data_IF_829896173321
#
_entry.id   IF_829896173321
#
_cell.length_a   1.000
_cell.length_b   1.000
_cell.length_c   1.000
_cell.angle_alpha   90.00
_cell.angle_beta   90.00
_cell.angle_gamma   90.00
#
_symmetry.space_group_name_H-M   'P 1'
#
loop_
_entity.id
_entity.type
_entity.pdbx_description
1 polymer ?
#
# COMPACT_ATOMS: atom_id res chain seq x y z
N UNK A 1 6.61 13.88 -27.47
CA UNK A 1 7.40 12.50 -27.18
C UNK A 1 8.26 12.76 -27.98
N UNK A 2 9.64 12.99 -28.06
CA UNK A 2 10.52 12.81 -28.98
C UNK A 2 10.50 10.98 -29.74
N UNK A 3 10.72 10.63 -30.83
CA UNK A 3 10.17 9.52 -32.08
C UNK A 3 11.30 8.38 -31.20
N UNK A 4 12.16 9.01 -30.76
CA UNK A 4 13.42 7.97 -30.05
C UNK A 4 12.90 7.78 -28.31
N UNK A 5 12.18 8.35 -27.93
CA UNK A 5 11.58 7.54 -26.74
C UNK A 5 10.49 6.96 -26.99
N UNK A 6 9.58 7.01 -28.05
CA UNK A 6 8.56 6.28 -28.39
C UNK A 6 8.82 5.09 -28.71
N UNK A 7 9.98 4.63 -29.71
CA UNK A 7 10.92 3.34 -29.82
C UNK A 7 11.19 2.54 -28.65
N UNK A 8 12.35 3.40 -28.00
CA UNK A 8 12.92 2.49 -26.54
C UNK A 8 11.75 2.39 -25.60
N UNK A 9 10.35 3.09 -25.43
CA UNK A 9 9.53 2.16 -24.38
C UNK A 9 8.95 0.76 -25.01
N UNK A 10 8.44 1.34 -26.37
CA UNK A 10 8.03 0.05 -27.28
C UNK A 10 8.79 -1.12 -27.56
N UNK A 11 10.11 -1.05 -27.26
CA UNK A 11 11.49 -2.28 -27.80
C UNK A 11 10.99 -2.63 -25.93
N UNK A 12 11.07 -1.43 -24.98
CA UNK A 12 11.24 -1.80 -23.56
C UNK A 12 9.48 -2.66 -23.35
N UNK A 13 8.55 -2.38 -23.76
CA UNK A 13 7.44 -3.47 -23.47
C UNK A 13 7.50 -4.43 -24.28
N UNK A 14 7.68 -4.53 -25.43
CA UNK A 14 7.81 -5.80 -26.62
C UNK A 14 8.91 -6.75 -26.05
N UNK A 15 10.20 -6.42 -25.34
CA UNK A 15 11.30 -7.30 -24.33
C UNK A 15 10.48 -7.43 -22.90
N UNK A 16 9.67 -7.07 -22.47
CA UNK A 16 8.79 -7.34 -21.45
C UNK A 16 8.15 -8.37 -21.41
N UNK A 17 7.14 -8.19 -22.20
CA UNK A 17 6.13 -9.06 -23.46
C UNK A 17 6.86 -10.31 -23.55
N UNK A 18 7.96 -10.35 -24.26
CA UNK A 18 8.72 -11.23 -24.76
C UNK A 18 9.25 -12.27 -23.24
N UNK A 19 9.82 -11.35 -22.33
CA UNK A 19 9.80 -12.15 -21.42
C UNK A 19 9.13 -12.77 -20.43
N UNK A 20 7.69 -12.04 -20.06
CA UNK A 20 6.87 -12.73 -19.59
C UNK A 20 6.50 -14.16 -20.32
N UNK A 21 6.10 -14.10 -21.65
CA UNK A 21 5.74 -15.24 -22.61
C UNK A 21 7.04 -16.24 -21.90
N UNK A 22 8.39 -15.93 -22.70
CA UNK A 22 8.86 -16.85 -22.48
C UNK A 22 8.65 -17.90 -21.24
N UNK A 23 9.29 -16.80 -19.98
CA UNK A 23 8.99 -17.48 -18.61
C UNK A 23 7.60 -17.95 -17.86
N UNK A 24 6.80 -18.04 -18.92
CA UNK A 24 5.23 -17.65 -18.20
C UNK A 24 4.91 -19.03 -17.45
N UNK A 25 5.60 -19.82 -17.68
CA UNK A 25 5.42 -21.28 -16.55
C UNK A 25 6.24 -20.85 -14.98
N UNK A 26 7.54 -20.47 -15.23
CA UNK A 26 8.01 -20.07 -14.00
C UNK A 26 6.97 -19.19 -13.70
N UNK A 27 6.79 -18.03 -14.32
CA UNK A 27 5.64 -17.00 -13.51
C UNK A 27 4.70 -17.22 -12.85
N UNK A 28 3.76 -18.40 -13.81
CA UNK A 28 2.60 -19.23 -13.06
C UNK A 28 3.23 -19.76 -12.27
N UNK A 29 4.38 -20.34 -11.77
CA UNK A 29 4.83 -21.32 -10.65
C UNK A 29 4.99 -20.43 -9.26
N UNK A 30 5.71 -19.26 -9.76
CA UNK A 30 5.97 -18.21 -8.68
C UNK A 30 4.58 -17.49 -7.92
N UNK A 31 3.92 -16.84 -9.04
CA UNK A 31 2.79 -16.43 -8.79
C UNK A 31 1.25 -16.81 -8.41
N UNK A 32 1.14 -17.93 -8.94
CA UNK A 32 -0.26 -18.58 -9.44
C UNK A 32 -0.39 -19.47 -8.33
N UNK A 33 0.47 -20.56 -8.00
CA UNK A 33 0.74 -21.73 -7.11
C UNK A 33 -0.31 -21.67 -5.97
N UNK A 34 -0.72 -22.45 -5.72
CA UNK A 34 -1.37 -22.63 -4.55
C UNK A 34 -0.82 -22.64 -3.45
N UNK A 35 -0.63 -22.07 -2.41
CA UNK A 35 0.70 -22.00 -1.43
C UNK A 35 0.10 -22.12 0.17
N UNK A 36 0.66 -22.25 1.14
CA UNK A 36 -0.01 -22.74 2.80
C UNK A 36 0.22 -20.72 2.80
N UNK A 37 -1.22 -20.79 3.62
CA UNK A 37 -1.07 -19.46 4.23
C UNK A 37 -0.89 -18.85 5.46
N UNK A 38 -0.20 -19.93 6.29
CA UNK A 38 0.04 -19.74 7.15
C UNK A 38 1.39 -18.74 7.41
N UNK A 39 2.65 -18.38 6.73
CA UNK A 39 3.18 -17.59 6.81
C UNK A 39 2.96 -16.15 6.26
N UNK A 40 1.81 -16.11 5.41
CA UNK A 40 1.41 -14.70 4.69
C UNK A 40 0.42 -14.15 6.45
N UNK A 41 -0.31 -15.30 7.29
CA UNK A 41 -0.62 -14.83 8.43
C UNK A 41 0.41 -13.96 9.66
N UNK A 42 1.12 -14.95 9.35
CA UNK A 42 2.39 -14.67 10.43
C UNK A 42 3.54 -13.47 10.15
N UNK A 43 3.47 -13.42 8.44
CA UNK A 43 4.01 -11.66 7.88
C UNK A 43 2.46 -10.64 8.86
N UNK A 44 1.29 -10.81 8.27
CA UNK A 44 0.33 -10.01 8.84
C UNK A 44 0.19 -9.65 10.41
N UNK A 45 0.80 -10.78 11.12
CA UNK A 45 0.17 -10.23 12.39
C UNK A 45 1.77 -9.35 13.01
N UNK A 46 3.40 -10.08 12.13
CA UNK A 46 4.29 -9.22 12.62
C UNK A 46 4.16 -7.85 12.34
N UNK A 47 4.05 -7.55 11.04
CA UNK A 47 3.53 -6.39 9.82
C UNK A 47 2.50 -5.71 10.63
N UNK A 48 1.24 -5.97 11.45
CA UNK A 48 0.80 -5.22 11.82
C UNK A 48 1.47 -4.87 13.25
N UNK A 49 2.11 -5.43 13.70
CA UNK A 49 2.75 -5.28 15.22
C UNK A 49 3.53 -4.16 15.17
N UNK A 50 4.54 -3.93 13.62
CA UNK A 50 5.26 -3.06 13.53
C UNK A 50 4.90 -1.87 13.20
N UNK A 51 3.57 -1.61 12.71
CA UNK A 51 2.70 -0.27 12.45
C UNK A 51 1.83 -0.31 13.48
N UNK A 52 1.67 -0.68 14.91
CA UNK A 52 1.04 -0.28 15.64
C UNK A 52 2.20 0.77 16.66
N UNK A 53 3.51 -0.35 16.80
CA UNK A 53 4.48 0.30 17.18
C UNK A 53 4.56 1.95 16.43
N UNK A 54 4.63 1.67 15.21
CA UNK A 54 4.90 3.00 14.12
C UNK A 54 3.67 4.29 14.91
N UNK A 55 2.35 3.49 14.83
CA UNK A 55 1.80 4.62 14.99
C UNK A 55 1.84 4.90 16.78
N UNK A 56 2.15 4.28 17.68
CA UNK A 56 2.20 4.61 19.07
C UNK A 56 3.38 5.85 19.25
N UNK A 57 4.62 5.60 18.24
CA UNK A 57 5.62 6.46 18.00
C UNK A 57 5.27 7.96 17.48
N UNK A 58 4.30 8.00 16.27
CA UNK A 58 3.40 8.98 15.84
C UNK A 58 2.86 9.55 16.38
N UNK A 59 2.23 9.26 17.38
CA UNK A 59 0.90 9.37 18.18
C UNK A 59 1.67 11.27 19.22
N UNK A 60 2.82 11.05 19.78
CA UNK A 60 3.11 12.11 20.80
C UNK A 60 3.76 13.01 19.83
N UNK A 61 3.93 12.96 18.35
CA UNK A 61 4.23 14.15 17.76
C UNK A 61 3.03 14.51 16.66
N UNK A 62 1.70 13.60 16.73
CA UNK A 62 0.60 13.97 15.70
C UNK A 62 0.25 15.55 15.02
N UNK A 63 -0.09 16.37 16.45
CA UNK A 63 -0.44 17.20 15.88
C UNK A 63 0.75 17.75 15.74
N UNK A 64 1.61 18.85 16.32
CA UNK A 64 2.87 18.94 15.31
C UNK A 64 3.25 18.45 13.90
N UNK A 65 2.96 17.41 13.48
CA UNK A 65 3.35 16.66 12.06
C UNK A 65 2.34 17.00 11.38
N UNK A 66 0.80 16.98 11.52
CA UNK A 66 -0.06 16.67 10.76
C UNK A 66 -1.20 18.08 11.22
N UNK A 67 -1.52 18.50 12.34
CA UNK A 67 -2.07 19.38 12.58
C UNK A 67 -2.24 20.86 11.85
N UNK A 68 -3.08 21.71 11.82
CA UNK A 68 -3.25 23.06 11.27
C UNK A 68 -2.12 24.08 12.12
N UNK A 69 -2.06 23.35 13.11
CA UNK A 69 -1.18 24.42 14.99
C UNK A 69 0.41 23.67 14.34
N UNK A 70 0.74 22.70 13.66
CA UNK A 70 1.88 21.62 13.18
C UNK A 70 2.72 23.05 12.10
N UNK A 71 3.46 22.05 11.54
CA UNK A 71 4.75 21.95 10.60
C UNK A 71 3.82 22.25 9.26
N UNK A 72 2.66 22.07 9.05
CA UNK A 72 2.03 22.63 8.03
C UNK A 72 0.34 23.25 8.02
N UNK A 73 0.83 24.33 8.44
CA UNK A 73 -0.64 24.98 8.77
C UNK A 73 -1.08 24.97 7.31
N UNK A 74 -3.09 24.72 7.87
CA UNK A 74 -3.93 24.95 6.35
C UNK A 74 -3.41 25.87 5.34
N UNK A 75 -3.10 26.97 5.37
CA UNK A 75 -3.00 27.73 4.49
C UNK A 75 -2.29 27.74 3.99
N UNK A 76 -1.19 27.03 4.26
CA UNK A 76 0.04 26.57 3.57
C UNK A 76 -0.08 25.60 2.73
N UNK A 77 -0.95 24.63 3.11
CA UNK A 77 -1.47 23.28 1.66
C UNK A 77 -1.29 23.93 0.66
N UNK A 78 -2.07 24.83 -0.26
CA UNK A 78 -2.56 25.00 -1.34
C UNK A 78 -0.78 25.22 -1.86
N UNK A 79 -0.22 26.23 -1.08
CA UNK A 79 1.08 26.22 -1.84
C UNK A 79 1.94 25.37 -1.88
N UNK A 80 1.91 24.35 -1.55
CA UNK A 80 2.77 23.30 -0.78
C UNK A 80 2.67 22.27 -1.83
N UNK A 81 1.39 21.91 -2.21
CA UNK A 81 0.73 20.88 -3.74
C UNK A 81 0.83 21.32 -4.67
N UNK A 82 1.50 23.34 -4.71
CA UNK A 82 1.95 23.26 -6.28
C UNK A 82 0.58 23.37 -7.20
N UNK A 83 0.43 24.70 -7.95
CA UNK A 83 -0.47 25.04 -8.45
C UNK A 83 -1.40 23.49 -9.77
N UNK A 84 -0.68 22.74 -10.15
CA UNK A 84 -1.51 21.71 -10.97
C UNK A 84 -1.72 20.78 -10.88
N UNK A 85 -1.61 20.38 -9.59
CA UNK A 85 -2.17 18.99 -8.89
C UNK A 85 -3.48 19.70 -7.91
N UNK A 86 -4.32 20.44 -8.59
CA UNK A 86 -4.99 21.07 -7.68
C UNK A 86 -5.96 21.43 -8.52
N UNK A 87 -5.92 21.82 -10.21
CA UNK A 87 -6.69 22.38 -10.53
C UNK A 87 -8.08 22.34 -10.23
N UNK A 88 -9.06 23.71 -9.15
CA UNK A 88 -10.30 23.52 -9.56
C UNK A 88 -10.16 22.96 -8.00
N UNK A 89 -9.25 23.07 -6.99
CA UNK A 89 -9.71 23.15 -5.88
C UNK A 89 -9.30 24.55 -5.03
N UNK A 90 -10.52 24.42 -3.82
CA UNK A 90 -10.10 26.03 -3.42
C UNK A 90 -9.05 25.76 -1.63
N UNK A 91 -8.96 27.18 -1.93
CA UNK A 91 -7.33 26.81 -1.38
C UNK A 91 -7.69 27.43 0.28
N UNK A 92 -8.92 27.68 0.60
CA UNK A 92 -9.43 27.38 2.03
C UNK A 92 -8.86 29.19 2.21
N UNK A 93 -8.60 29.72 2.00
CA UNK A 93 -7.76 30.83 2.39
C UNK A 93 -8.75 31.78 1.39
N UNK A 94 -9.33 32.09 0.11
CA UNK A 94 -10.00 33.09 -0.65
C UNK A 94 -11.20 32.16 -0.90
N UNK A 95 -11.31 31.18 -1.12
CA UNK A 95 -12.61 30.14 -1.11
C UNK A 95 -12.74 28.78 -0.19
N UNK A 96 -14.04 28.39 0.02
CA UNK A 96 -13.88 27.45 0.71
C UNK A 96 -13.04 26.20 0.03
N UNK A 97 -12.31 25.24 1.41
CA UNK A 97 -11.61 24.22 0.80
C UNK A 97 -12.03 22.97 0.17
N UNK A 98 -12.03 22.56 -1.09
CA UNK A 98 -12.49 21.31 -1.57
C UNK A 98 -12.66 21.71 -3.05
N UNK A 99 -13.03 20.52 -3.40
CA UNK A 99 -12.99 20.63 -5.18
C UNK A 99 -14.29 21.29 -5.69
N UNK A 100 -13.94 22.34 -6.72
CA UNK A 100 -15.01 23.20 -6.81
C UNK A 100 -16.29 22.39 -7.39
N UNK A 101 -16.28 21.47 -8.88
CA UNK A 101 -16.01 20.57 -9.69
C UNK A 101 -16.26 19.31 -9.74
N UNK A 102 -16.90 18.05 -10.54
CA UNK A 102 -17.33 17.08 -10.61
C UNK A 102 -15.14 16.85 -11.31
N UNK A 103 -14.89 17.87 -11.89
CA UNK A 103 -12.76 17.33 -12.69
C UNK A 103 -12.39 17.72 -11.45
N UNK A 104 -12.64 18.51 -10.55
CA UNK A 104 -11.75 18.83 -9.62
C UNK A 104 -11.65 17.51 -8.43
N UNK A 105 -12.87 17.22 -8.63
CA UNK A 105 -13.18 15.88 -7.44
C UNK A 105 -12.43 14.84 -8.60
N UNK A 106 -12.05 14.49 -9.51
CA UNK A 106 -11.47 13.09 -10.48
C UNK A 106 -9.89 13.69 -10.23
N UNK A 107 -9.51 15.17 -10.65
CA UNK A 107 -8.17 15.68 -10.62
C UNK A 107 -7.60 14.93 -9.07
N UNK A 108 -8.25 15.50 -8.26
CA UNK A 108 -8.00 15.41 -6.89
C UNK A 108 -7.69 14.17 -6.48
N UNK A 109 -8.59 13.25 -7.11
CA UNK A 109 -8.43 11.44 -6.64
C UNK A 109 -7.22 11.03 -7.51
N UNK A 110 -7.28 11.04 -8.53
CA UNK A 110 -6.06 10.84 -9.95
C UNK A 110 -5.05 11.17 -9.35
N UNK A 111 -4.60 12.35 -9.11
CA UNK A 111 -3.58 13.06 -8.58
C UNK A 111 -2.66 12.15 -7.56
N UNK A 112 -3.65 11.22 -7.16
CA UNK A 112 -2.56 10.60 -5.46
C UNK A 112 -1.95 11.43 -4.37
N UNK A 113 -2.54 12.42 -4.64
CA UNK A 113 -2.66 13.41 -3.31
C UNK A 113 -3.39 13.56 -2.26
N UNK A 114 -4.35 13.01 -2.31
CA UNK A 114 -5.63 13.12 -2.02
C UNK A 114 -5.36 13.17 -0.46
N UNK A 115 -6.11 13.93 0.71
CA UNK A 115 -6.10 12.78 2.18
C UNK A 115 -7.35 13.75 2.94
N UNK A 116 -7.99 13.35 3.42
CA UNK A 116 -9.10 13.63 4.61
C UNK A 116 -8.72 14.47 5.60
N UNK A 117 -7.53 14.87 5.55
CA UNK A 117 -6.83 16.18 6.70
C UNK A 117 -7.11 17.07 5.93
N UNK A 118 -7.31 17.53 4.54
CA UNK A 118 -7.19 18.81 3.87
C UNK A 118 -8.98 19.87 4.10
N UNK A 119 -9.77 18.70 4.81
CA UNK A 119 -11.11 19.59 4.67
C UNK A 119 -11.03 19.61 6.52
N UNK A 120 -10.09 18.65 7.10
CA UNK A 120 -10.22 19.12 8.44
C UNK A 120 -8.94 18.81 9.43
N UNK A 121 -8.28 19.43 10.07
CA UNK A 121 -6.64 19.14 10.44
C UNK A 121 -6.75 19.61 11.97
N UNK A 122 -7.46 19.94 12.93
CA UNK A 122 -7.60 20.30 13.97
C UNK A 122 -6.85 19.40 15.08
N UNK A 123 -5.99 19.52 16.19
CA UNK A 123 -5.34 18.04 16.80
C UNK A 123 -6.36 17.59 17.25
N UNK A 124 -7.72 17.68 17.20
CA UNK A 124 -8.80 16.79 17.63
C UNK A 124 -9.21 15.83 16.66
N UNK A 125 -9.06 16.19 15.59
CA UNK A 125 -9.44 15.40 14.31
C UNK A 125 -8.21 14.84 14.12
N UNK A 126 -6.78 14.99 13.75
CA UNK A 126 -5.91 14.19 13.56
C UNK A 126 -6.01 13.70 14.48
N UNK A 127 -6.15 13.59 15.76
CA UNK A 127 -5.81 12.27 17.14
C UNK A 127 -7.15 11.17 16.66
N UNK A 128 -8.32 11.85 16.53
CA UNK A 128 -9.28 10.67 15.77
C UNK A 128 -9.04 10.15 14.51
N UNK A 129 -8.38 10.71 13.69
CA UNK A 129 -7.84 9.85 12.21
C UNK A 129 -7.04 9.05 12.57
N UNK A 130 -5.85 9.36 14.02
CA UNK A 130 -5.35 8.23 14.52
C UNK A 130 -5.37 7.32 15.27
N UNK A 131 -6.57 7.34 15.80
CA UNK A 131 -7.28 6.69 16.37
C UNK A 131 -8.02 5.70 15.89
N UNK A 132 -8.61 5.79 14.82
CA UNK A 132 -9.33 5.03 13.75
C UNK A 132 -8.20 4.53 13.32
N UNK A 133 -6.82 4.67 12.53
CA UNK A 133 -6.10 4.42 12.18
C UNK A 133 -5.29 3.14 12.90
N UNK A 134 -5.38 3.67 14.49
CA UNK A 134 -4.88 2.03 15.40
C UNK A 134 -5.98 0.89 15.71
N UNK A 135 -7.09 1.43 15.24
CA UNK A 135 -8.18 0.67 15.52
C UNK A 135 -8.59 -0.21 14.33
N UNK A 136 -7.97 0.33 13.06
CA UNK A 136 -8.35 -0.52 11.77
C UNK A 136 -7.14 -1.72 11.77
N UNK A 137 -5.67 -0.88 12.56
CA UNK A 137 -4.39 -1.91 12.40
C UNK A 137 -4.64 -2.86 13.35
N UNK A 138 -5.03 -2.65 14.48
CA UNK A 138 -5.69 -3.90 15.79
C UNK A 138 -6.44 -4.72 14.61
N UNK A 139 -7.59 -4.19 14.09
CA UNK A 139 -8.53 -5.28 13.87
C UNK A 139 -7.46 -6.07 12.63
N UNK A 140 -6.51 -5.33 12.06
CA UNK A 140 -5.84 -6.13 10.85
C UNK A 140 -4.95 -7.09 11.23
N UNK A 141 -4.30 -7.04 12.29
CA UNK A 141 -3.09 -7.88 13.11
C UNK A 141 -3.93 -8.90 13.71
N UNK A 142 -5.07 -8.89 14.04
CA UNK A 142 -6.03 -9.60 15.21
C UNK A 142 -6.65 -10.41 13.71
N UNK A 143 -6.95 -9.99 12.68
CA UNK A 143 -7.50 -10.50 11.61
C UNK A 143 -9.37 -10.60 11.65
N UNK A 144 -9.19 -9.40 12.04
CA UNK A 144 -10.84 -9.32 12.38
C UNK A 144 -11.28 -8.94 10.89
N UNK A 145 -12.23 -9.16 10.28
CA UNK A 145 -12.67 -8.72 8.82
C UNK A 145 -11.81 -8.03 8.16
N UNK A 146 -10.47 -8.76 7.71
CA UNK A 146 -9.61 -8.60 7.42
C UNK A 146 -9.67 -7.94 6.14
N UNK A 147 -10.22 -8.29 5.19
CA UNK A 147 -10.22 -7.85 4.04
C UNK A 147 -10.19 -5.78 4.36
N UNK A 148 -11.47 -5.79 4.94
CA UNK A 148 -12.21 -4.36 4.95
C UNK A 148 -11.37 -3.37 6.49
N UNK A 149 -10.59 -4.11 7.22
CA UNK A 149 -9.87 -3.80 8.02
C UNK A 149 -8.21 -3.55 7.01
N UNK A 150 -7.84 -4.22 6.26
CA UNK A 150 -6.67 -4.54 5.57
C UNK A 150 -6.89 -2.23 4.36
N UNK A 151 -8.30 -2.60 3.83
CA UNK A 151 -8.32 -1.45 3.16
C UNK A 151 -8.43 -0.16 3.71
N UNK A 152 -9.40 -0.28 5.41
CA UNK A 152 -9.49 0.75 6.30
C UNK A 152 -7.79 1.83 6.73
N UNK A 153 -6.76 0.51 6.96
CA UNK A 153 -5.92 0.52 7.60
C UNK A 153 -4.69 1.57 6.31
N UNK A 154 -4.69 0.83 4.98
CA UNK A 154 -4.12 1.20 4.03
C UNK A 154 -5.01 2.85 3.43
N UNK A 155 -6.65 2.90 3.49
CA UNK A 155 -7.27 4.09 3.14
C UNK A 155 -6.52 5.29 4.38
N UNK A 156 -6.59 5.35 5.59
CA UNK A 156 -5.79 5.98 7.04
C UNK A 156 -4.72 6.03 6.66
N UNK A 157 -4.23 5.10 6.58
CA UNK A 157 -2.66 5.35 6.83
C UNK A 157 -2.02 6.20 5.14
N UNK A 158 -2.54 6.03 4.41
CA UNK A 158 -2.01 7.03 2.90
C UNK A 158 -2.75 8.30 3.47
N UNK A 159 -3.33 8.34 3.34
CA UNK A 159 -4.61 9.83 3.79
C UNK A 159 -3.49 10.96 4.82
N UNK A 160 -3.15 10.42 5.81
CA UNK A 160 -1.91 10.61 6.64
C UNK A 160 -0.82 10.83 6.08
N UNK A 161 -0.16 9.87 5.26
CA UNK A 161 1.53 10.55 4.49
C UNK A 161 1.10 11.23 3.38
N UNK A 162 0.03 11.57 3.30
CA UNK A 162 -0.16 12.22 1.71
C UNK A 162 -0.66 13.86 2.95
N UNK A 163 -0.95 13.80 3.68
CA UNK A 163 -1.15 14.99 4.20
C UNK A 163 -0.01 16.01 4.48
N UNK A 164 1.16 15.87 4.72
CA UNK A 164 2.45 16.29 4.67
C UNK A 164 3.84 15.36 4.36
N UNK A 165 4.82 15.98 3.59
CA UNK A 165 5.85 15.29 3.19
C UNK A 165 6.63 14.88 4.20
N UNK A 166 6.35 14.67 5.25
CA UNK A 166 6.90 14.31 7.11
C UNK A 166 7.11 13.03 6.66
N UNK A 167 7.85 12.38 5.64
CA UNK A 167 8.35 11.28 5.40
C UNK A 167 10.08 10.29 5.83
N UNK A 168 10.17 9.97 7.02
CA UNK A 168 11.23 9.49 7.31
C UNK A 168 11.84 8.05 6.69
N UNK A 169 11.19 7.55 5.46
CA UNK A 169 11.74 6.49 4.19
C UNK A 169 11.09 5.23 4.34
N UNK A 170 10.66 4.98 6.15
CA UNK A 170 10.07 3.45 6.10
C UNK A 170 8.29 3.42 5.62
N UNK A 171 7.97 4.70 6.24
CA UNK A 171 6.50 4.87 5.57
C UNK A 171 5.80 4.08 4.38
N UNK A 172 6.56 4.45 3.03
CA UNK A 172 6.31 3.75 1.77
C UNK A 172 6.70 2.09 1.79
N UNK A 173 7.59 1.72 2.90
CA UNK A 173 7.54 -0.08 2.67
C UNK A 173 5.84 0.08 3.52
N UNK A 174 5.14 0.27 4.60
CA UNK A 174 4.17 0.09 5.30
C UNK A 174 2.85 0.52 4.30
N UNK A 175 3.03 2.04 3.29
CA UNK A 175 1.72 1.96 2.81
C UNK A 175 1.71 0.96 1.67
N UNK A 176 3.12 0.54 0.70
CA UNK A 176 2.66 -0.60 -0.26
C UNK A 176 2.30 -2.08 0.05
N UNK A 177 2.74 -2.19 1.55
CA UNK A 177 2.72 -3.94 2.28
C UNK A 177 1.30 -3.82 2.31
N UNK A 178 0.58 -1.97 3.32
CA UNK A 178 -1.06 -2.34 3.56
C UNK A 178 -1.64 -2.38 2.13
N UNK A 179 -1.52 -2.12 0.79
CA UNK A 179 -1.61 -2.12 -0.60
C UNK A 179 -1.64 -3.87 -1.00
N UNK A 180 -0.82 -4.48 -0.71
CA UNK A 180 -0.66 -5.85 -1.18
C UNK A 180 -1.41 -6.34 -0.18
N UNK A 181 -1.51 -6.14 0.98
CA UNK A 181 -2.52 -6.73 2.00
C UNK A 181 -4.27 -7.29 1.84
N UNK A 182 -4.26 -5.68 1.43
CA UNK A 182 -5.87 -6.00 0.94
C UNK A 182 -6.35 -7.11 -0.19
N UNK A 183 -5.23 -7.52 -0.95
CA UNK A 183 -5.53 -8.13 -1.98
C UNK A 183 -4.90 -9.89 -1.76
N UNK A 184 -4.51 -10.14 -0.94
CA UNK A 184 -3.36 -11.08 -0.15
C UNK A 184 -4.14 -12.55 0.39
N UNK A 185 -5.30 -12.31 0.86
CA UNK A 185 -6.60 -13.26 1.69
C UNK A 185 -5.70 -13.72 2.59
N UNK A 186 -4.60 -12.51 3.25
CA UNK A 186 -3.98 -12.55 4.80
C UNK A 186 -4.88 -13.28 5.63
N UNK A 187 -6.00 -13.27 5.72
CA UNK A 187 -7.05 -13.56 6.64
C UNK A 187 -7.12 -15.51 6.89
N UNK A 188 -6.45 -16.26 6.06
CA UNK A 188 -6.80 -17.44 5.53
C UNK A 188 -6.59 -18.38 6.87
N UNK A 189 -5.53 -18.01 7.75
CA UNK A 189 -4.86 -18.33 8.61
C UNK A 189 -4.76 -17.75 9.77
N UNK A 190 -4.29 -17.82 11.02
CA UNK A 190 -4.34 -17.24 12.36
C UNK A 190 -4.93 -16.12 12.58
N UNK A 191 -6.59 -16.29 12.19
CA UNK A 191 -7.36 -14.98 11.98
C UNK A 191 -8.63 -15.17 12.81
N UNK A 192 -9.40 -14.04 13.74
CA UNK A 192 -10.05 -14.21 13.53
C UNK A 192 -11.26 -14.45 12.77
N UNK A 193 -11.23 -13.72 11.46
CA UNK A 193 -12.25 -14.63 10.62
C UNK A 193 -12.14 -15.95 10.35
N UNK A 194 -10.95 -16.86 10.03
CA UNK A 194 -10.77 -18.37 9.95
C UNK A 194 -11.31 -18.78 11.19
N UNK A 195 -11.25 -18.48 12.46
CA UNK A 195 -11.47 -19.16 13.55
C UNK A 195 -13.21 -19.21 13.14
N UNK A 196 -13.55 -18.11 13.14
CA UNK A 196 -15.73 -17.71 13.42
C UNK A 196 -15.06 -18.84 11.96
N UNK A 197 -15.11 -19.17 10.83
CA UNK A 197 -15.43 -19.82 9.96
C UNK A 197 -15.83 -21.43 10.79
N UNK A 198 -14.16 -21.61 11.26
CA UNK A 198 -13.52 -22.87 11.84
C UNK A 198 -15.03 -23.49 12.25
N UNK A 199 -15.27 -22.26 12.98
CA UNK A 199 -16.15 -22.70 14.22
C UNK A 199 -17.45 -22.89 14.01
N UNK A 200 -17.96 -22.24 12.52
CA UNK A 200 -19.76 -22.58 11.80
C UNK A 200 -19.19 -24.01 11.13
N UNK A 201 -17.94 -24.23 10.35
CA UNK A 201 -17.95 -25.36 9.77
C UNK A 201 -18.24 -26.66 10.36
N UNK A 202 -17.46 -26.48 11.44
CA UNK A 202 -17.58 -27.58 12.87
C UNK A 202 -18.80 -27.98 13.11
N UNK A 203 -19.38 -27.13 13.40
CA UNK A 203 -20.96 -27.15 13.90
C UNK A 203 -21.98 -27.85 12.60
N UNK A 204 -21.78 -27.94 12.02
CA UNK A 204 -22.24 -28.34 10.29
C UNK A 204 -21.87 -29.92 10.15
N UNK A 205 -20.82 -30.19 10.50
CA UNK A 205 -19.49 -31.49 10.53
C UNK A 205 -19.07 -31.63 9.32
N UNK A 206 -18.87 -30.15 8.58
CA UNK A 206 -18.10 -30.15 7.31
C UNK A 206 -16.41 -29.49 7.17
N UNK A 207 -15.91 -29.48 8.54
CA UNK A 207 -14.69 -29.18 9.13
C UNK A 207 -13.82 -30.51 8.61
N UNK A 208 -13.03 -30.76 8.00
CA UNK A 208 -11.76 -31.44 8.23
C UNK A 208 -10.91 -31.55 9.32
N UNK A 209 -11.23 -32.51 10.13
CA UNK A 209 -10.92 -32.01 11.41
C UNK A 209 -8.82 -33.03 11.25
N UNK A 210 -8.02 -32.75 12.41
CA UNK A 210 -6.85 -33.26 11.87
C UNK A 210 -7.18 -34.57 12.15
N UNK A 211 -7.67 -34.98 13.06
CA UNK A 211 -7.82 -36.71 13.66
C UNK A 211 -8.93 -37.39 12.54
N UNK A 212 -9.20 -36.61 11.44
CA UNK A 212 -10.40 -36.91 10.74
C UNK A 212 -10.05 -37.33 9.07
N UNK A 213 -10.91 -37.89 8.66
CA UNK A 213 -10.79 -37.59 7.14
C UNK A 213 -10.01 -36.05 6.27
N UNK A 214 -9.07 -36.05 5.40
CA UNK A 214 -8.35 -35.20 4.87
C UNK A 214 -7.24 -34.76 6.39
N UNK A 215 -7.17 -35.19 6.95
CA UNK A 215 -6.19 -34.37 8.10
C UNK A 215 -6.62 -32.66 8.58
N UNK A 216 -7.18 -32.37 8.45
CA UNK A 216 -7.35 -30.76 8.53
C UNK A 216 -6.92 -30.27 7.41
N UNK A 217 -6.90 -30.82 5.83
CA UNK A 217 -6.24 -30.24 4.49
C UNK A 217 -7.19 -30.13 3.81
N UNK A 218 -8.57 -30.79 3.93
CA UNK A 218 -9.57 -31.04 3.69
C UNK A 218 -9.55 -32.30 2.69
N UNK A 219 -11.02 -33.23 2.25
CA UNK A 219 -10.90 -34.00 1.66
C UNK A 219 -12.59 -33.52 0.39
N UNK A 220 -12.10 -34.33 -0.52
CA UNK A 220 -13.34 -34.63 -1.65
C UNK A 220 -14.52 -35.04 -0.97
N UNK A 221 -15.60 -34.97 -1.73
CA UNK A 221 -16.98 -36.07 -1.52
C UNK A 221 -16.39 -36.96 -1.23
N UNK A 222 -17.39 -38.10 -0.85
CA UNK A 222 -17.08 -39.32 -0.40
C UNK A 222 -18.15 -40.10 0.23
N UNK A 223 -18.28 -41.16 0.39
CA UNK A 223 -19.39 -41.84 1.33
C UNK A 223 -19.88 -41.70 2.15
N UNK A 224 -18.68 -41.19 3.32
CA UNK A 224 -18.48 -40.59 4.34
C UNK A 224 -19.21 -39.39 4.88
N UNK A 225 -18.63 -38.24 3.52
CA UNK A 225 -19.22 -36.47 3.27
C UNK A 225 -19.27 -36.38 2.09
N UNK A 226 -20.51 -36.66 1.57
CA UNK A 226 -21.18 -36.69 0.26
C UNK A 226 -21.20 -35.21 -0.26
N UNK A 227 -20.78 -34.36 0.48
CA UNK A 227 -20.71 -32.67 0.13
C UNK A 227 -19.01 -32.29 0.14
N UNK A 228 -18.09 -33.15 0.72
CA UNK A 228 -16.48 -33.18 0.99
C UNK A 228 -16.46 -32.50 2.50
N UNK A 229 -15.33 -31.79 2.87
CA UNK A 229 -15.04 -31.64 4.22
C UNK A 229 -14.07 -30.22 3.76
N UNK A 230 -14.43 -29.47 3.98
CA UNK A 230 -13.37 -28.02 3.88
C UNK A 230 -12.32 -28.10 5.01
N UNK A 231 -11.04 -27.51 4.34
CA UNK A 231 -9.91 -27.57 5.33
C UNK A 231 -9.78 -26.59 6.30
N UNK A 232 -8.90 -26.65 7.32
CA UNK A 232 -8.97 -25.84 8.61
C UNK A 232 -7.94 -24.62 7.75
N UNK A 233 -7.11 -24.67 6.94
CA UNK A 233 -6.11 -23.55 6.06
C UNK A 233 -6.48 -23.38 4.73
N UNK A 234 -7.69 -22.52 4.16
CA UNK A 234 -7.80 -22.35 2.84
C UNK A 234 -6.28 -21.86 2.14
N UNK A 235 -5.78 -22.48 0.94
CA UNK A 235 -4.53 -22.12 0.39
C UNK A 235 -4.98 -20.94 -0.22
N UNK A 236 -3.77 -20.50 -0.51
CA UNK A 236 -3.88 -19.40 -0.88
C UNK A 236 -3.02 -18.59 -2.43
N UNK A 237 -3.47 -18.18 -3.01
CA UNK A 237 -2.12 -17.65 -4.32
C UNK A 237 -0.41 -16.83 -3.99
N UNK A 238 0.05 -17.27 -4.39
CA UNK A 238 1.59 -17.16 -3.74
C UNK A 238 2.02 -15.30 -4.33
N UNK A 239 1.22 -14.49 -5.26
CA UNK A 239 1.36 -14.03 -5.97
C UNK A 239 2.01 -12.19 -4.70
N UNK A 240 1.23 -12.41 -3.66
CA UNK A 240 0.96 -11.19 -2.89
C UNK A 240 2.56 -11.74 -2.16
N UNK A 241 2.77 -12.47 -1.59
CA UNK A 241 4.01 -12.78 -0.86
C UNK A 241 5.31 -12.91 -1.79
N UNK A 242 5.07 -13.15 -3.14
CA UNK A 242 6.18 -13.08 -3.99
C UNK A 242 6.60 -11.49 -4.68
N UNK A 243 5.27 -10.52 -4.27
CA UNK A 243 5.41 -9.31 -4.72
C UNK A 243 5.92 -8.45 -3.68
N UNK A 244 5.48 -9.01 -2.37
CA UNK A 244 6.56 -8.23 -1.09
C UNK A 244 7.93 -8.39 -1.01
N UNK A 245 8.40 -9.91 -1.41
CA UNK A 245 9.42 -10.12 -1.21
C UNK A 245 10.26 -9.62 -2.73
N UNK A 246 9.77 -9.83 -3.59
CA UNK A 246 10.32 -8.71 -5.11
C UNK A 246 10.58 -7.50 -4.34
N UNK A 247 9.38 -6.72 -4.25
CA UNK A 247 9.94 -5.42 -3.87
C UNK A 247 10.89 -5.03 -2.29
N UNK A 248 11.04 -5.83 -1.47
CA UNK A 248 11.81 -5.93 -0.32
C UNK A 248 13.48 -6.39 -1.27
N UNK A 249 13.66 -7.04 -1.68
CA UNK A 249 15.11 -7.58 -2.35
C UNK A 249 15.86 -6.04 -3.47
N UNK A 250 14.54 -5.61 -4.15
CA UNK A 250 14.89 -4.04 -4.80
C UNK A 250 15.26 -3.53 -4.07
N UNK A 251 14.12 -2.91 -3.25
CA UNK A 251 14.67 -1.68 -2.55
C UNK A 251 15.84 -1.48 -1.38
N UNK A 252 16.16 -3.24 -0.79
CA UNK A 252 17.16 -3.26 -0.30
C UNK A 252 18.46 -3.38 -0.98
N UNK A 253 18.62 -3.90 -2.45
CA UNK A 253 19.53 -3.84 -3.54
C UNK A 253 20.15 -2.52 -3.78
N UNK A 254 18.78 -1.83 -4.23
CA UNK A 254 18.88 -0.52 -4.76
C UNK A 254 19.90 0.64 -3.44
N UNK A 255 18.91 -0.12 -2.50
CA UNK A 255 19.78 1.15 -1.25
C UNK A 255 21.37 0.50 -1.03
N UNK A 256 21.75 -0.60 -1.26
CA UNK A 256 22.80 -1.09 -1.05
C UNK A 256 23.88 -0.86 -2.21
N UNK A 257 23.21 -0.63 -3.14
CA UNK A 257 23.93 -0.40 -4.27
C UNK A 257 24.45 1.39 -4.14
N UNK A 258 23.55 2.19 -3.95
CA UNK A 258 23.66 3.62 -3.51
C UNK A 258 24.67 3.54 -2.57
N UNK A 259 24.49 3.15 -1.78
CA UNK A 259 25.78 2.99 -0.11
C UNK A 259 27.03 2.55 -1.05
N UNK A 260 26.83 1.77 -1.53
CA UNK A 260 28.52 0.63 -2.29
C UNK A 260 29.26 2.11 -3.03
N UNK A 261 28.96 3.00 -2.95
CA UNK A 261 29.24 4.71 -4.13
C UNK A 261 30.44 5.45 -2.93
N UNK A 262 31.62 5.60 -3.54
CA UNK A 262 32.94 6.58 -3.06
C UNK A 262 31.67 7.52 -1.85
N UNK A 263 31.11 8.64 -2.64
CA UNK A 263 30.67 9.60 -1.81
C UNK A 263 29.94 9.23 -0.07
N UNK A 264 29.18 7.57 -0.18
CA UNK A 264 28.54 6.99 1.10
C UNK A 264 30.01 7.35 1.67
N UNK A 265 30.75 6.68 1.52
CA UNK A 265 31.78 6.30 1.71
C UNK A 265 32.94 7.31 2.84
N UNK A 266 33.03 8.74 1.52
CA UNK A 266 33.75 9.79 2.14
C UNK A 266 32.86 10.59 2.81
N UNK A 267 31.34 10.63 3.13
CA UNK A 267 30.54 10.95 4.31
C UNK A 267 29.79 12.04 3.33
N UNK A 268 30.25 12.35 1.87
CA UNK A 268 30.37 13.54 1.39
C UNK A 268 28.41 13.46 1.21
N UNK A 269 28.20 12.47 1.33
CA UNK A 269 26.47 12.08 0.93
C UNK A 269 26.18 12.94 1.34
N UNK A 270 25.94 12.85 2.69
CA UNK A 270 25.45 13.69 3.75
C UNK A 270 25.26 14.96 4.10
N UNK A 271 26.07 15.83 3.42
CA UNK A 271 26.44 17.30 2.76
C UNK A 271 25.80 17.28 1.70
N UNK A 272 25.53 16.65 0.91
CA UNK A 272 24.39 16.69 -0.50
C UNK A 272 23.12 16.75 0.04
N UNK A 273 22.72 15.50 0.66
CA UNK A 273 21.60 16.13 1.54
C UNK A 273 21.52 16.82 2.38
N UNK A 274 21.80 17.55 2.78
CA UNK A 274 21.69 18.27 3.43
C UNK A 274 21.56 19.90 3.11
N UNK A 275 22.28 19.84 1.52
CA UNK A 275 22.37 20.86 1.11
C UNK A 275 21.14 21.00 -0.20
N UNK A 276 20.61 19.63 -0.55
CA UNK A 276 19.63 19.81 -1.33
C UNK A 276 18.20 19.99 -0.70
N UNK A 277 17.45 20.95 -1.08
CA UNK A 277 16.10 21.12 -0.06
C UNK A 277 15.02 19.90 -1.01
N UNK A 278 15.00 19.75 -1.83
CA UNK A 278 14.34 18.14 -2.08
C UNK A 278 15.10 17.09 -2.40
N UNK A 279 14.95 16.03 -1.61
CA UNK A 279 15.48 14.47 -1.97
C UNK A 279 14.72 14.05 -3.11
N UNK A 280 15.29 14.08 -4.27
CA UNK A 280 13.87 13.28 -5.13
C UNK A 280 14.90 11.82 -5.50
N UNK A 281 14.31 10.60 -4.69
CA UNK A 281 15.04 9.57 -4.92
C UNK A 281 15.27 9.24 -6.67
N UNK A 282 14.13 9.92 -7.37
CA UNK A 282 14.15 9.45 -8.96
C UNK A 282 13.54 10.15 -8.90
N UNK A 283 13.89 11.23 -10.00
CA UNK A 283 13.27 12.26 -10.82
C UNK A 283 12.04 11.63 -12.03
N UNK A 284 11.27 12.01 -11.55
CA UNK A 284 9.83 11.29 -11.73
C UNK A 284 9.10 12.28 -12.91
N UNK A 285 9.74 13.46 -12.79
CA UNK A 285 9.56 14.75 -13.28
C UNK A 285 10.55 14.86 -14.75
N UNK A 286 11.60 13.95 -14.78
CA UNK A 286 12.27 14.04 -16.45
C UNK A 286 11.55 12.70 -16.69
N UNK A 287 11.20 11.44 -15.91
CA UNK A 287 10.71 10.68 -17.01
C UNK A 287 8.95 11.17 -17.19
N UNK A 288 8.26 11.28 -16.38
CA UNK A 288 7.05 12.32 -16.62
C UNK A 288 7.05 13.21 -17.71
N UNK A 289 7.67 14.17 -17.84
CA UNK A 289 8.20 15.13 -18.84
C UNK A 289 8.79 14.12 -20.55
N UNK A 290 9.32 13.12 -19.72
CA UNK A 290 9.86 12.53 -21.62
C UNK A 290 8.63 11.76 -21.82
N UNK A 291 7.99 11.19 -21.23
CA UNK A 291 6.44 10.19 -21.48
C UNK A 291 5.42 11.51 -21.94
N UNK A 292 5.43 12.42 -21.49
CA UNK A 292 4.78 13.82 -21.90
C UNK A 292 3.34 13.33 -21.17
N UNK A 293 2.10 13.89 -21.51
CA UNK A 293 0.89 14.14 -20.67
C UNK A 293 -0.44 13.17 -20.86
N UNK A 294 0.26 12.07 -22.06
CA UNK A 294 -0.50 11.63 -22.14
C UNK A 294 -0.73 9.61 -21.76
N UNK A 295 -1.05 9.24 -20.61
CA UNK A 295 -2.31 8.45 -20.40
C UNK A 295 -3.42 9.19 -19.66
N UNK A 296 -3.61 10.43 -19.44
CA UNK A 296 -4.17 11.69 -18.55
C UNK A 296 -4.81 13.17 -19.36
N UNK A 297 -4.58 13.12 -20.31
CA UNK A 297 -5.48 14.48 -21.48
C UNK A 297 -6.60 13.68 -22.52
N UNK A 298 -7.20 12.95 -21.50
CA UNK A 298 -8.35 12.58 -22.75
C UNK A 298 -9.38 13.50 -22.55
N UNK A 299 -9.47 14.88 -21.87
CA UNK A 299 -10.38 15.41 -20.94
C UNK A 299 -10.01 17.17 -21.88
N UNK A 300 -9.05 17.25 -22.59
CA UNK A 300 -8.72 18.58 -22.90
C UNK A 300 -8.70 18.98 -24.25
N UNK A 301 -9.56 18.51 -24.90
CA UNK A 301 -10.20 18.40 -26.45
C UNK A 301 -11.60 18.53 -26.90
N UNK A 302 -12.05 19.31 -26.15
CA UNK A 302 -13.59 20.19 -26.79
C UNK A 302 -14.03 21.69 -26.14
#
# INVERSE_FOLDING_TARGET
MSPGLAVALALTAASLVGLVALYREGLRRVLLRAVDPRPLALLRIAFGCCLLVNLLEIAPLAAYLFSDEGLLPRAAVPERMGRGALIGFGDGVREPAGPRDATAVLDFVISGRWSPLYFADSPGVVGAHLGLLFAAALALTLGFRTRLSAIASWLLYAGLLRRGEAHWGGEQVFCAFLFLLMWSRCGAAYSVDNWRRCRALRRRGLLSMPSGPGGGAGAGPSAAAPHGLAAIYRRIPAWPQALMAGQLVLCYAANGWVKAGTSWQTGDVLQFVLLRDTYVRWDMSAAIAAMGPWPLRLAAGA
#
